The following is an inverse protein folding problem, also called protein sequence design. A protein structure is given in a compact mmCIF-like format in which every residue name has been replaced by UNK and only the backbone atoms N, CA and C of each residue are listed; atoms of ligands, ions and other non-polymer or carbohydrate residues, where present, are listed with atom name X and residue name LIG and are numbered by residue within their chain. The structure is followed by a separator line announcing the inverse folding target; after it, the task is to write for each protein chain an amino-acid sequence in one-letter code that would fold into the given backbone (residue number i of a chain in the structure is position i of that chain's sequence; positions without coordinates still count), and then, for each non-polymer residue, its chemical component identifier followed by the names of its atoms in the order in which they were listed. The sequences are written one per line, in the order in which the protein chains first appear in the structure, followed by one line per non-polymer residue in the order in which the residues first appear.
data_IF_099162805246
#
_entry.id   IF_099162805246
#
_cell.length_a   1.000
_cell.length_b   1.000
_cell.length_c   1.000
_cell.angle_alpha   90.00
_cell.angle_beta   90.00
_cell.angle_gamma   90.00
#
_symmetry.space_group_name_H-M   'P 1'
#
loop_
_entity.id
_entity.type
_entity.pdbx_description
1 polymer ?
#
# COMPACT_ATOMS: atom_id res chain seq x y z
N UNK A 1 3.45 -38.01 -5.31
CA UNK A 1 3.59 -36.70 -5.76
C UNK A 1 4.88 -35.91 -5.39
N UNK A 2 5.17 -35.61 -6.57
CA UNK A 2 6.61 -34.64 -6.45
C UNK A 2 6.53 -33.64 -6.54
N UNK A 3 6.32 -31.91 -5.01
CA UNK A 3 6.18 -31.16 -5.45
C UNK A 3 7.13 -30.74 -5.58
N UNK A 4 7.06 -29.56 -6.87
CA UNK A 4 8.10 -29.05 -7.48
C UNK A 4 8.04 -27.81 -7.03
N UNK A 5 8.75 -27.35 -6.07
CA UNK A 5 9.34 -25.65 -5.33
C UNK A 5 9.76 -25.18 -6.57
N UNK A 6 9.04 -24.49 -7.84
CA UNK A 6 9.32 -23.71 -8.75
C UNK A 6 10.48 -22.97 -8.24
N UNK A 7 11.92 -23.33 -8.00
CA UNK A 7 12.97 -21.45 -7.51
C UNK A 7 12.81 -20.73 -8.19
N UNK A 8 11.90 -19.89 -8.47
CA UNK A 8 11.84 -18.62 -8.93
C UNK A 8 12.77 -17.86 -9.18
N UNK A 9 12.42 -18.13 -11.10
CA UNK A 9 13.09 -17.54 -11.87
C UNK A 9 12.78 -16.15 -11.99
N UNK A 10 13.87 -15.34 -12.42
CA UNK A 10 13.65 -13.55 -12.30
C UNK A 10 12.37 -13.20 -13.03
N UNK A 11 11.71 -12.70 -12.69
CA UNK A 11 10.52 -11.47 -12.83
C UNK A 11 10.31 -11.07 -14.22
N UNK A 12 9.56 -11.45 -15.10
CA UNK A 12 9.45 -10.75 -16.63
C UNK A 12 9.70 -10.13 -16.82
N UNK A 13 10.40 -9.54 -17.19
CA UNK A 13 11.03 -7.99 -18.01
C UNK A 13 10.31 -7.77 -18.94
N UNK A 14 9.64 -6.83 -19.17
CA UNK A 14 9.03 -6.06 -20.28
C UNK A 14 10.20 -6.07 -21.70
N UNK A 15 9.11 -6.17 -22.67
CA UNK A 15 9.61 -5.28 -24.22
C UNK A 15 10.81 -4.44 -24.07
N UNK A 16 11.96 -4.05 -24.44
CA UNK A 16 12.56 -2.76 -24.95
C UNK A 16 12.10 -1.58 -25.62
N UNK A 17 11.52 -0.71 -24.31
CA UNK A 17 11.19 0.33 -25.02
C UNK A 17 9.25 0.56 -24.16
N UNK A 18 9.31 -0.48 -23.59
CA UNK A 18 7.95 -0.78 -22.74
C UNK A 18 7.84 0.27 -20.90
N UNK A 19 6.97 0.98 -20.74
CA UNK A 19 6.50 2.23 -19.59
C UNK A 19 7.17 1.62 -18.53
N UNK A 20 7.69 2.22 -18.01
CA UNK A 20 8.97 2.01 -16.63
C UNK A 20 9.09 3.24 -15.88
N UNK A 21 8.63 3.18 -14.26
CA UNK A 21 8.84 3.81 -13.73
C UNK A 21 8.90 3.53 -12.35
N UNK A 22 9.97 4.29 -11.76
CA UNK A 22 10.70 4.13 -10.23
C UNK A 22 10.24 5.56 -9.62
N UNK A 23 9.51 4.97 -8.52
CA UNK A 23 9.76 6.28 -7.24
C UNK A 23 10.54 5.58 -6.30
N UNK A 24 10.89 6.94 -5.44
CA UNK A 24 11.87 6.14 -4.35
C UNK A 24 11.35 7.17 -3.21
N UNK A 25 11.69 6.14 -2.14
CA UNK A 25 11.73 6.98 -0.64
C UNK A 25 12.23 6.95 0.19
N UNK A 26 12.57 7.67 1.18
CA UNK A 26 13.72 7.91 2.11
C UNK A 26 13.59 6.65 2.87
N UNK A 27 14.36 6.55 3.84
CA UNK A 27 14.73 5.22 4.86
C UNK A 27 14.57 5.69 6.57
N UNK A 28 13.66 5.33 7.15
CA UNK A 28 13.76 5.71 8.57
C UNK A 28 12.28 6.49 8.69
N UNK A 29 11.24 6.41 7.66
CA UNK A 29 9.92 7.22 8.02
C UNK A 29 8.58 5.79 8.11
N UNK A 30 8.81 5.10 8.65
CA UNK A 30 7.53 3.96 8.64
C UNK A 30 7.25 4.30 10.03
N UNK A 31 6.62 5.80 10.34
CA UNK A 31 6.20 6.24 11.21
C UNK A 31 4.77 6.72 11.48
N UNK A 32 4.53 6.74 10.45
CA UNK A 32 3.01 7.59 10.10
C UNK A 32 3.00 8.69 10.28
N UNK A 33 2.04 9.55 10.71
CA UNK A 33 2.24 11.09 11.34
C UNK A 33 3.42 11.19 12.15
N UNK A 34 4.43 10.53 12.55
CA UNK A 34 5.66 10.65 13.24
C UNK A 34 5.91 9.87 14.77
N UNK A 35 4.66 9.67 14.45
CA UNK A 35 4.05 9.10 16.34
C UNK A 35 3.91 8.22 16.30
N UNK A 36 4.05 7.37 15.21
CA UNK A 36 3.90 5.93 14.77
C UNK A 36 5.24 4.74 15.90
N UNK A 37 4.45 3.80 16.17
CA UNK A 37 5.14 2.55 17.07
C UNK A 37 5.14 1.71 16.90
N UNK A 38 6.21 0.72 16.55
CA UNK A 38 6.12 -0.82 15.83
C UNK A 38 5.54 -1.88 16.88
N UNK A 39 4.88 -2.86 17.06
CA UNK A 39 4.53 -4.00 17.78
C UNK A 39 5.52 -4.60 18.32
N UNK A 40 5.65 -5.05 19.63
CA UNK A 40 6.80 -5.52 19.94
C UNK A 40 7.40 -6.52 20.03
N UNK A 41 6.32 -7.52 19.13
CA UNK A 41 6.88 -8.82 18.94
C UNK A 41 8.05 -8.73 18.05
N UNK A 42 9.33 -9.55 17.87
CA UNK A 42 9.88 -9.82 17.18
C UNK A 42 9.84 -9.92 15.85
N UNK A 43 8.51 -10.08 15.22
CA UNK A 43 8.07 -10.81 13.92
C UNK A 43 8.26 -9.67 13.23
N UNK A 44 7.72 -8.27 13.79
CA UNK A 44 7.68 -6.57 13.40
C UNK A 44 8.96 -6.13 13.28
N UNK A 45 9.88 -7.14 12.50
CA UNK A 45 11.71 -6.01 12.04
C UNK A 45 11.81 -4.73 11.90
N UNK A 46 11.80 -3.77 12.38
CA UNK A 46 12.27 -2.37 12.25
C UNK A 46 12.52 -2.27 10.26
N UNK A 47 11.95 -1.30 9.65
CA UNK A 47 11.75 -1.27 8.09
C UNK A 47 11.43 -2.01 7.53
N UNK A 48 10.25 -3.30 8.32
CA UNK A 48 9.56 -4.06 7.34
C UNK A 48 8.25 -3.67 6.67
N UNK A 49 8.12 -2.13 7.30
CA UNK A 49 7.10 -0.96 6.51
C UNK A 49 7.81 0.07 6.21
N UNK A 50 8.85 -0.38 6.19
CA UNK A 50 9.59 1.15 5.67
C UNK A 50 9.95 1.68 3.95
N UNK A 51 8.95 2.20 3.27
CA UNK A 51 9.12 1.92 1.63
C UNK A 51 10.23 2.76 1.45
N UNK A 52 11.47 2.15 0.30
CA UNK A 52 12.36 2.62 -0.04
C UNK A 52 12.09 3.13 -1.72
N UNK A 53 11.59 2.15 -2.28
CA UNK A 53 11.03 2.07 -3.67
C UNK A 53 10.24 1.78 -4.38
N UNK A 54 9.68 2.18 -5.15
CA UNK A 54 8.44 1.43 -5.87
C UNK A 54 9.09 1.67 -7.24
N UNK A 55 9.38 0.08 -8.29
CA UNK A 55 9.37 0.06 -9.35
C UNK A 55 7.50 -0.60 -10.21
N UNK A 56 7.61 0.48 -11.18
CA UNK A 56 6.58 0.27 -12.37
C UNK A 56 6.36 -0.54 -13.64
N UNK A 57 6.39 -1.80 -14.09
CA UNK A 57 6.80 -1.90 -15.32
C UNK A 57 5.82 -2.55 -16.10
N UNK A 58 5.34 -1.95 -17.48
CA UNK A 58 4.75 -2.74 -18.63
C UNK A 58 5.49 -4.02 -18.98
N UNK A 59 4.74 -5.40 -18.73
CA UNK A 59 5.76 -6.10 -19.12
C UNK A 59 4.51 -7.29 -20.09
N UNK A 60 4.35 -6.78 -21.06
CA UNK A 60 3.20 -7.68 -22.10
C UNK A 60 2.03 -7.82 -21.90
N UNK A 61 0.99 -9.23 -21.71
CA UNK A 61 0.39 -8.89 -20.68
C UNK A 61 -0.13 -8.59 -19.64
N UNK A 62 1.23 -8.23 -18.81
CA UNK A 62 0.91 -8.09 -17.13
C UNK A 62 1.47 -6.69 -16.67
N UNK A 63 1.19 -6.01 -16.06
CA UNK A 63 2.30 -4.79 -15.05
C UNK A 63 2.80 -5.44 -13.92
N UNK A 64 4.01 -5.53 -13.98
CA UNK A 64 4.82 -5.64 -12.47
C UNK A 64 5.42 -4.55 -11.58
N UNK A 65 4.73 -4.73 -10.60
CA UNK A 65 4.84 -3.69 -9.39
C UNK A 65 6.07 -4.41 -8.78
N UNK A 66 7.18 -3.64 -7.84
CA UNK A 66 7.97 -4.07 -7.30
C UNK A 66 8.61 -2.70 -6.25
N UNK A 67 7.78 -3.38 -5.10
CA UNK A 67 7.80 -2.67 -3.84
C UNK A 67 8.79 -2.96 -2.91
N UNK A 68 9.88 -2.38 -2.49
CA UNK A 68 11.09 -2.40 -1.80
C UNK A 68 11.04 -1.44 -0.30
N UNK A 69 10.83 -2.57 0.88
CA UNK A 69 11.28 -1.92 2.02
C UNK A 69 12.61 -2.25 2.66
N UNK A 70 12.71 -1.28 3.51
CA UNK A 70 14.30 -1.10 4.05
C UNK A 70 14.28 -2.58 5.47
N UNK A 71 13.80 -3.88 5.29
CA UNK A 71 14.06 -5.18 5.73
C UNK A 71 13.78 -6.44 4.76
N UNK A 72 14.62 -7.22 5.06
CA UNK A 72 14.43 -8.59 4.41
C UNK A 72 12.80 -8.74 4.91
N UNK A 73 11.60 -9.28 3.96
CA UNK A 73 10.78 -9.68 3.57
C UNK A 73 10.68 -11.30 3.99
N UNK A 74 10.12 -11.13 5.34
CA UNK A 74 9.97 -12.83 5.83
C UNK A 74 8.49 -13.43 5.88
N UNK A 75 8.39 -14.68 6.24
CA UNK A 75 7.28 -15.53 6.39
C UNK A 75 7.17 -16.24 8.01
N UNK A 76 7.24 -15.17 8.98
CA UNK A 76 6.99 -16.27 10.80
C UNK A 76 5.62 -16.68 10.40
N UNK A 77 4.76 -16.25 9.88
CA UNK A 77 3.36 -16.84 9.80
C UNK A 77 3.26 -18.24 8.62
N UNK A 78 4.13 -18.46 8.43
CA UNK A 78 3.97 -19.63 7.30
C UNK A 78 2.90 -19.44 6.12
N UNK A 79 2.69 -18.71 5.29
CA UNK A 79 1.24 -18.05 4.68
C UNK A 79 2.02 -18.86 3.21
N UNK A 80 1.15 -18.71 2.27
CA UNK A 80 1.06 -19.71 1.24
C UNK A 80 1.74 -18.87 -0.07
N UNK A 81 1.51 -17.43 0.14
CA UNK A 81 2.31 -16.23 -0.68
C UNK A 81 3.94 -16.22 -0.33
N UNK A 82 4.34 -16.72 0.94
CA UNK A 82 5.84 -16.32 0.89
C UNK A 82 6.12 -15.07 2.29
N UNK A 83 5.42 -14.22 1.97
CA UNK A 83 5.52 -13.16 2.95
C UNK A 83 4.09 -13.18 4.33
N UNK A 84 4.50 -12.40 5.48
CA UNK A 84 3.53 -12.46 6.27
C UNK A 84 2.83 -10.75 6.71
N UNK A 85 3.71 -10.10 7.06
CA UNK A 85 3.32 -8.96 7.62
C UNK A 85 2.70 -7.66 7.16
N UNK A 86 3.53 -7.81 5.84
CA UNK A 86 3.21 -6.60 4.79
C UNK A 86 1.36 -6.70 4.27
N UNK A 87 1.08 -5.63 4.34
CA UNK A 87 -0.45 -5.13 3.49
C UNK A 87 -0.56 -3.91 2.49
N UNK A 88 -0.55 -3.91 1.27
CA UNK A 88 0.41 -2.87 0.06
C UNK A 88 -1.31 -2.84 -0.34
N UNK A 89 -1.35 -1.50 -0.44
CA UNK A 89 -2.80 -0.81 -1.26
C UNK A 89 -1.99 0.39 -2.35
N UNK A 90 -2.02 0.16 -3.56
CA UNK A 90 -1.51 0.90 -4.43
C UNK A 90 -2.95 1.34 -5.40
N UNK A 91 -2.96 2.74 -4.98
CA UNK A 91 -3.99 3.53 -5.68
C UNK A 91 -3.26 4.30 -6.89
N UNK A 92 -4.48 4.45 -7.72
CA UNK A 92 -4.51 4.35 -9.27
C UNK A 92 -5.20 4.97 -10.03
N UNK A 93 -4.61 6.41 -10.04
CA UNK A 93 -5.28 7.66 -10.93
C UNK A 93 -4.98 7.24 -12.78
N UNK A 94 -5.49 6.99 -13.30
CA UNK A 94 -5.49 6.54 -14.95
C UNK A 94 -5.53 7.63 -16.00
N UNK A 95 -6.54 8.72 -15.57
CA UNK A 95 -7.03 9.15 -16.25
C UNK A 95 -6.80 11.05 -16.42
N UNK A 96 -6.02 11.46 -14.75
CA UNK A 96 -5.67 12.77 -13.76
C UNK A 96 -6.69 13.40 -14.57
N UNK A 97 -8.16 12.99 -14.30
CA UNK A 97 -9.02 14.48 -14.34
C UNK A 97 -9.76 14.88 -12.80
N UNK A 98 -9.65 16.08 -13.16
CA UNK A 98 -10.51 16.50 -11.51
C UNK A 98 -11.76 15.81 -11.65
N UNK A 99 -12.75 15.16 -10.23
CA UNK A 99 -13.89 14.98 -10.38
C UNK A 99 -13.51 13.63 -10.63
N UNK A 100 -13.00 12.99 -11.43
CA UNK A 100 -12.72 11.92 -11.74
C UNK A 100 -12.29 10.67 -10.66
N UNK A 101 -12.59 9.19 -10.35
CA UNK A 101 -12.27 8.40 -9.91
C UNK A 101 -12.95 8.47 -8.42
N UNK A 102 -12.72 7.75 -7.25
CA UNK A 102 -13.12 7.67 -6.02
C UNK A 102 -12.31 8.31 -5.22
N UNK A 103 -12.37 9.06 -3.79
CA UNK A 103 -11.99 9.82 -3.24
C UNK A 103 -11.73 9.22 -1.71
N UNK A 104 -12.62 8.11 -1.56
CA UNK A 104 -12.22 7.00 -0.66
C UNK A 104 -11.38 6.12 -0.84
N UNK A 105 -10.31 5.61 0.09
CA UNK A 105 -10.06 4.27 0.12
C UNK A 105 -10.64 3.42 0.75
N UNK A 106 -10.31 2.36 0.92
CA UNK A 106 -10.60 1.02 1.51
C UNK A 106 -11.10 0.86 3.21
N UNK A 107 -11.65 -0.19 3.46
CA UNK A 107 -12.34 0.14 4.95
C UNK A 107 -11.04 -0.07 5.33
N UNK A 108 -10.61 0.82 6.37
CA UNK A 108 -9.89 0.69 7.40
C UNK A 108 -8.50 1.74 7.24
N UNK A 109 -8.44 2.13 6.19
CA UNK A 109 -7.16 2.94 5.93
C UNK A 109 -7.11 4.30 6.85
N UNK A 110 -8.31 4.67 6.69
CA UNK A 110 -8.67 6.05 7.43
C UNK A 110 -7.82 7.54 6.51
N UNK A 111 -7.11 7.18 5.38
CA UNK A 111 -7.09 8.67 4.66
C UNK A 111 -7.76 8.95 3.20
N UNK A 112 -7.76 9.81 2.97
CA UNK A 112 -8.89 10.08 1.88
C UNK A 112 -7.44 10.85 0.84
N UNK A 113 -8.25 10.93 -0.54
CA UNK A 113 -7.98 11.97 -1.74
C UNK A 113 -8.25 12.78 -1.77
N UNK A 114 -7.86 13.48 -2.47
CA UNK A 114 -8.38 15.28 -3.05
C UNK A 114 -9.41 14.47 -4.15
N UNK A 115 -10.40 15.54 -4.73
CA UNK A 115 -10.99 15.52 -5.79
C UNK A 115 -10.11 15.69 -7.19
N UNK A 116 -9.11 16.08 -7.06
CA UNK A 116 -8.05 16.33 -7.93
C UNK A 116 -7.26 15.48 -8.31
N UNK A 117 -7.42 14.67 -7.27
CA UNK A 117 -6.39 12.91 -7.61
C UNK A 117 -7.15 12.06 -6.96
N UNK A 118 -8.50 12.14 -7.94
CA UNK A 118 -9.28 10.64 -7.38
C UNK A 118 -8.72 9.32 -8.36
N UNK A 119 -8.84 8.21 -7.72
CA UNK A 119 -8.43 6.95 -8.22
C UNK A 119 -9.37 5.66 -9.14
N UNK A 120 -8.96 5.29 -9.81
CA UNK A 120 -10.15 4.29 -10.80
C UNK A 120 -9.52 2.86 -10.43
N UNK A 121 -8.57 2.97 -10.12
CA UNK A 121 -7.34 1.37 -9.67
C UNK A 121 -6.63 1.09 -8.18
N UNK A 122 -7.22 0.38 -7.87
CA UNK A 122 -5.84 0.02 -6.50
C UNK A 122 -6.01 -1.60 -6.47
N UNK A 123 -4.57 -1.51 -6.52
CA UNK A 123 -3.67 -2.84 -6.75
C UNK A 123 -3.82 -3.09 -5.10
N UNK A 124 -4.26 -4.19 -4.40
CA UNK A 124 -3.51 -5.07 -3.05
C UNK A 124 -3.07 -6.20 -3.25
N UNK A 125 -1.55 -5.40 -2.77
CA UNK A 125 -0.68 -7.06 -2.58
C UNK A 125 -0.90 -7.42 -1.02
N UNK A 126 -1.73 -8.49 -0.65
CA UNK A 126 -1.66 -9.18 0.51
C UNK A 126 -1.21 -10.29 0.53
N UNK A 127 -0.79 -10.80 1.68
CA UNK A 127 -0.12 -12.19 2.05
C UNK A 127 -1.61 -13.56 2.17
N UNK A 128 -2.62 -13.05 2.20
CA UNK A 128 -3.96 -13.99 2.27
C UNK A 128 -4.09 -14.26 0.95
N UNK A 129 -4.82 -15.17 0.74
CA UNK A 129 -5.63 -15.65 -0.74
C UNK A 129 -6.64 -14.98 -1.58
N UNK A 130 -5.96 -14.73 -2.57
CA UNK A 130 -7.04 -13.86 -4.08
C UNK A 130 -8.61 -13.78 -3.17
N UNK A 131 -9.14 -15.21 -2.81
CA UNK A 131 -10.79 -14.84 -3.15
C UNK A 131 -11.22 -14.39 -1.41
N UNK A 132 -10.19 -14.59 -0.53
CA UNK A 132 -10.45 -14.15 0.81
C UNK A 132 -10.12 -12.12 0.73
N UNK A 133 -9.32 -11.90 0.09
CA UNK A 133 -8.86 -10.10 -0.19
C UNK A 133 -10.61 -9.76 -1.06
N UNK A 134 -10.90 -10.49 -2.00
CA UNK A 134 -12.10 -10.04 -3.08
C UNK A 134 -13.10 -10.13 -1.91
N UNK A 135 -13.21 -11.05 -0.98
CA UNK A 135 -14.62 -11.05 -0.50
C UNK A 135 -14.49 -10.15 0.97
N UNK A 136 -13.75 -10.10 1.34
CA UNK A 136 -13.04 -8.41 2.18
C UNK A 136 -13.69 -7.38 1.64
N UNK A 137 -13.39 -7.30 0.54
CA UNK A 137 -13.57 -5.81 -0.63
C UNK A 137 -15.33 -5.78 -0.43
N UNK A 138 -15.33 -6.76 -0.85
CA UNK A 138 -16.98 -7.00 -1.47
C UNK A 138 -18.02 -6.70 0.20
N UNK A 139 -17.23 -7.08 0.65
CA UNK A 139 -18.48 -7.07 2.26
C UNK A 139 -18.10 -6.10 2.58
N UNK A 140 -16.93 -4.88 2.94
CA UNK A 140 -16.58 -4.36 3.50
C UNK A 140 -16.45 -2.46 2.98
N UNK A 141 -16.20 -2.87 1.43
CA UNK A 141 -15.72 -1.75 0.67
C UNK A 141 -16.73 -1.80 -0.68
N UNK A 142 -18.20 -1.93 -0.47
CA UNK A 142 -18.85 -2.26 -1.98
C UNK A 142 -18.77 -1.42 -2.90
N UNK A 143 -18.83 0.12 -2.77
CA UNK A 143 -18.81 0.99 -3.60
C UNK A 143 -17.49 0.97 -3.87
N UNK A 144 -16.65 0.53 -3.78
CA UNK A 144 -14.95 0.73 -4.38
C UNK A 144 -14.65 -0.81 -5.24
N UNK A 145 -15.61 -1.79 -4.87
CA UNK A 145 -15.21 -3.12 -5.44
C UNK A 145 -14.91 -3.29 -6.59
N UNK A 146 -15.39 -1.87 -7.90
CA UNK A 146 -15.22 -2.56 -9.55
C UNK A 146 -13.71 -1.47 -9.42
N UNK A 147 -13.47 -0.76 -8.50
CA UNK A 147 -11.88 -0.55 -8.47
C UNK A 147 -10.80 -1.80 -7.99
N UNK A 148 -11.00 -2.58 -7.67
CA UNK A 148 -9.99 -3.44 -7.32
C UNK A 148 -9.23 -4.10 -7.80
N UNK A 149 -8.11 -4.19 -8.06
CA UNK A 149 -7.40 -5.28 -8.72
C UNK A 149 -5.87 -5.79 -7.34
N UNK A 150 -6.29 -7.03 -7.98
CA UNK A 150 -5.26 -8.45 -7.11
C UNK A 150 -4.48 -8.84 -7.75
N UNK A 151 -2.80 -8.88 -7.36
CA UNK A 151 -1.79 -9.66 -8.40
C UNK A 151 -2.34 -11.40 -8.65
N UNK A 152 -1.90 -11.46 -9.49
CA UNK A 152 -1.64 -12.98 -10.06
C UNK A 152 -1.22 -13.91 -9.24
N UNK A 153 0.15 -13.49 -8.49
CA UNK A 153 1.00 -13.84 -8.06
C UNK A 153 1.42 -12.36 -7.55
N UNK A 154 2.28 -13.00 -6.39
CA UNK A 154 3.11 -12.26 -5.45
C UNK A 154 4.25 -13.12 -4.92
N UNK A 155 5.54 -12.32 -5.36
CA UNK A 155 6.63 -13.34 -4.59
C UNK A 155 7.67 -12.29 -4.16
N UNK A 156 7.97 -12.63 -2.92
CA UNK A 156 8.83 -12.19 -1.90
C UNK A 156 10.21 -12.33 -2.59
N UNK A 157 11.25 -11.23 -2.30
CA UNK A 157 12.51 -11.03 -3.34
C UNK A 157 13.68 -10.82 -2.07
N UNK A 158 14.61 -11.24 -1.13
CA UNK A 158 15.36 -9.85 0.01
C UNK A 158 13.66 -8.90 0.16
N UNK A 159 14.29 -7.95 0.30
CA UNK A 159 12.96 -6.72 1.05
C UNK A 159 12.53 -6.26 -0.46
N UNK A 160 12.12 -7.34 -1.12
CA UNK A 160 11.19 -6.85 -2.26
C UNK A 160 10.14 -7.35 -2.54
N UNK A 161 8.71 -7.63 -2.37
CA UNK A 161 7.36 -7.93 -2.85
C UNK A 161 7.39 -7.38 -4.44
N UNK A 162 6.96 -8.32 -5.27
CA UNK A 162 7.31 -8.73 -7.15
C UNK A 162 5.70 -9.19 -6.83
N UNK A 163 4.89 -8.04 -7.52
CA UNK A 163 3.52 -8.32 -7.83
C UNK A 163 3.24 -8.46 -9.58
N UNK A 164 3.00 -9.43 -9.50
CA UNK A 164 2.26 -9.79 -11.22
C UNK A 164 0.81 -9.09 -11.62
N UNK A 165 0.26 -8.42 -12.32
CA UNK A 165 -1.28 -8.39 -12.62
C UNK A 165 -2.06 -8.20 -13.77
N UNK A 166 -2.27 -8.45 -14.37
CA UNK A 166 -3.09 -8.63 -15.57
C UNK A 166 -3.46 -7.32 -15.81
N UNK A 167 -2.73 -7.13 -17.44
CA UNK A 167 -3.37 -5.64 -17.69
C UNK A 167 -4.70 -5.41 -17.90
N UNK A 168 -5.62 -6.78 -18.38
CA UNK A 168 -6.71 -6.60 -19.07
C UNK A 168 -7.50 -6.27 -17.52
N UNK A 169 -7.00 -6.50 -16.31
CA UNK A 169 -7.42 -6.04 -14.44
C UNK A 169 -7.43 -4.60 -14.39
N UNK A 170 -6.41 -4.13 -14.94
CA UNK A 170 -5.61 -2.98 -14.20
C UNK A 170 -5.62 -2.08 -15.62
N UNK A 171 -4.98 -1.93 -16.70
CA UNK A 171 -5.15 -1.13 -17.67
C UNK A 171 -3.39 -1.08 -17.99
N UNK A 172 -3.17 -0.77 -19.00
CA UNK A 172 -1.60 -0.23 -19.37
C UNK A 172 -1.17 0.63 -19.22
N UNK A 173 0.20 0.74 -18.22
CA UNK A 173 0.47 1.87 -17.34
C UNK A 173 0.97 3.02 -18.72
N UNK A 174 1.14 4.32 -18.50
CA UNK A 174 1.52 5.12 -19.24
C UNK A 174 1.84 6.65 -18.40
N UNK A 175 2.47 7.54 -19.10
CA UNK A 175 2.46 8.84 -18.93
C UNK A 175 1.47 9.67 -18.29
N UNK A 176 1.43 10.25 -17.25
CA UNK A 176 0.25 10.74 -16.69
C UNK A 176 -0.77 9.86 -15.72
N UNK A 177 -0.36 8.88 -15.73
CA UNK A 177 -0.82 8.22 -14.54
C UNK A 177 -0.08 8.44 -13.28
N UNK A 178 -1.26 8.74 -12.07
CA UNK A 178 -0.85 8.89 -10.36
C UNK A 178 -0.62 8.01 -9.72
N UNK A 179 0.26 7.41 -8.63
CA UNK A 179 0.21 6.64 -8.13
C UNK A 179 0.46 6.98 -6.48
N UNK A 180 0.04 6.15 -5.35
CA UNK A 180 0.28 6.04 -3.86
C UNK A 180 0.28 4.93 -3.84
N UNK A 181 1.22 4.80 -2.77
CA UNK A 181 1.43 3.38 -2.04
C UNK A 181 0.90 4.14 -0.49
N UNK A 182 0.01 3.24 -0.01
CA UNK A 182 -0.44 2.97 0.94
C UNK A 182 0.42 1.81 2.00
N UNK A 183 1.47 2.09 2.60
CA UNK A 183 1.79 0.68 3.11
C UNK A 183 1.16 0.32 4.73
N UNK A 184 1.10 -1.00 4.55
CA UNK A 184 -0.22 -1.56 6.29
C UNK A 184 0.78 -2.76 6.78
N UNK A 185 0.04 -3.42 7.86
CA UNK A 185 0.23 -4.11 8.13
C UNK A 185 -0.92 -5.46 8.20
N UNK A 186 -0.17 -6.87 7.82
CA UNK A 186 -1.40 -7.79 7.50
C UNK A 186 -1.96 -8.51 8.84
N UNK A 187 -3.96 -8.34 9.02
CA UNK A 187 -3.93 -8.92 9.71
C UNK A 187 -5.33 -9.96 9.40
N UNK A 188 -4.65 -11.36 9.76
CA UNK A 188 -5.57 -12.42 9.75
C UNK A 188 -6.89 -12.32 10.26
N UNK A 189 -7.31 -11.27 11.53
CA UNK A 189 -8.52 -11.25 12.24
C UNK A 189 -9.08 -10.20 12.08
N UNK A 190 -8.88 -8.97 11.34
CA UNK A 190 -9.54 -7.77 11.18
C UNK A 190 -10.57 -7.29 12.10
N UNK A 191 -10.90 -5.98 12.38
CA UNK A 191 -12.07 -5.60 12.84
C UNK A 191 -13.04 -5.61 11.82
N UNK A 192 -14.40 -5.39 12.24
CA UNK A 192 -15.44 -5.44 11.35
C UNK A 192 -15.12 -4.92 10.02
N UNK A 193 -15.30 -3.82 10.09
CA UNK A 193 -14.99 -3.01 9.39
C UNK A 193 -13.10 -1.90 8.98
N UNK A 194 -12.65 -3.08 8.55
CA UNK A 194 -11.19 -3.17 8.25
C UNK A 194 -11.17 -4.78 7.41
N UNK A 195 -10.78 -4.28 6.28
CA UNK A 195 -9.54 -5.23 5.50
C UNK A 195 -8.71 -5.37 5.91
N UNK A 196 -8.50 -6.70 6.07
CA UNK A 196 -7.18 -7.22 6.19
C UNK A 196 -5.65 -6.96 7.03
N UNK A 197 -6.66 -5.50 7.24
CA UNK A 197 -5.41 -4.84 8.02
C UNK A 197 -5.13 -4.66 9.61
N UNK A 198 -3.93 -4.17 10.08
CA UNK A 198 -3.78 -4.17 11.86
C UNK A 198 -3.76 -2.80 11.88
N UNK A 199 -4.89 -2.35 12.87
CA UNK A 199 -4.76 -0.93 13.12
C UNK A 199 -4.04 -0.49 14.50
N UNK A 200 -3.67 1.07 14.39
CA UNK A 200 -3.05 1.69 15.22
C UNK A 200 -3.50 2.20 16.10
N UNK A 201 -2.99 1.60 17.32
CA UNK A 201 -3.85 2.07 18.92
C UNK A 201 -2.94 2.95 19.62
N UNK A 202 -3.61 3.71 20.67
CA UNK A 202 -2.92 4.80 21.42
C UNK A 202 -1.75 4.19 22.24
N UNK A 203 -1.44 3.12 22.31
CA UNK A 203 -0.46 2.29 22.78
C UNK A 203 -0.31 0.82 22.06
N UNK A 204 1.09 1.13 21.67
CA UNK A 204 1.68 -0.46 21.46
C UNK A 204 1.49 -1.72 21.97
N UNK A 205 1.60 -2.61 21.22
CA UNK A 205 1.63 -4.03 22.34
C UNK A 205 2.20 -5.23 21.60
N UNK A 206 1.85 -6.45 21.80
CA UNK A 206 2.61 -7.48 21.03
C UNK A 206 2.36 -7.42 19.91
N UNK A 207 1.03 -7.12 19.03
CA UNK A 207 0.85 -7.27 18.06
C UNK A 207 0.22 -5.79 17.82
N UNK A 208 0.31 -5.01 18.40
CA UNK A 208 -0.34 -3.55 17.84
C UNK A 208 1.02 -2.44 17.40
N UNK A 209 0.14 -1.89 16.80
CA UNK A 209 0.80 -0.60 16.43
C UNK A 209 0.45 0.61 17.68
N UNK A 210 1.17 1.48 17.95
CA UNK A 210 1.03 2.99 18.69
C UNK A 210 0.91 3.82 18.04
N UNK A 211 0.57 4.48 18.98
CA UNK A 211 0.89 6.33 19.21
C UNK A 211 -0.25 6.98 17.85
N UNK A 212 -1.02 6.13 17.56
CA UNK A 212 -2.20 6.70 17.25
C UNK A 212 -3.57 7.08 17.82
N UNK A 213 -4.73 6.41 17.83
CA UNK A 213 -6.27 6.82 18.46
C UNK A 213 -6.83 5.17 18.71
N UNK A 214 -7.39 5.35 19.90
CA UNK A 214 -8.16 4.16 20.20
C UNK A 214 -9.77 4.77 19.73
N UNK A 215 -9.66 5.93 19.50
CA UNK A 215 -10.98 5.84 18.38
C UNK A 215 -10.62 6.18 17.06
N UNK A 216 -11.53 6.27 15.61
CA UNK A 216 -11.71 6.60 14.12
C UNK A 216 -10.80 7.72 13.93
N UNK A 217 -10.29 8.10 12.58
CA UNK A 217 -10.15 8.88 12.14
C UNK A 217 -8.11 8.92 11.97
N UNK A 218 -7.43 8.46 12.15
CA UNK A 218 -6.13 8.51 12.28
C UNK A 218 -6.21 7.56 11.38
N UNK A 219 -5.05 8.05 10.50
CA UNK A 219 -4.18 7.39 9.20
C UNK A 219 -3.73 5.85 9.63
N UNK A 220 -4.32 4.95 9.52
CA UNK A 220 -3.97 3.02 9.16
C UNK A 220 -2.63 2.42 7.94
N UNK A 221 -1.78 3.34 8.56
CA UNK A 221 -0.86 3.55 7.41
C UNK A 221 0.50 4.08 8.04
N UNK A 222 1.58 2.97 7.75
CA UNK A 222 3.10 3.19 8.37
C UNK A 222 3.83 4.45 7.59
N UNK A 223 3.69 4.15 6.34
CA UNK A 223 4.32 4.70 5.31
C UNK A 223 3.61 5.46 4.24
N UNK A 224 4.05 6.32 3.65
CA UNK A 224 3.04 6.35 2.10
C UNK A 224 4.54 7.17 1.06
N UNK A 225 4.02 7.34 -0.15
CA UNK A 225 5.18 8.39 -1.37
C UNK A 225 4.97 9.24 -0.62
N UNK A 226 6.00 10.70 -1.05
CA UNK A 226 5.67 11.56 -0.78
C UNK A 226 6.34 12.56 -2.37
N UNK A 227 5.44 13.38 -3.23
CA UNK A 227 5.92 14.00 -4.22
C UNK A 227 7.03 14.97 -3.87
N UNK A 228 8.39 14.87 -4.72
CA UNK A 228 8.90 14.59 -5.72
C UNK A 228 8.98 12.71 -6.02
N UNK A 229 9.10 11.60 -4.56
CA UNK A 229 9.61 10.79 -4.98
C UNK A 229 10.84 10.73 -4.96
N UNK A 230 11.93 11.18 -5.05
CA UNK A 230 13.01 11.37 -4.93
C UNK A 230 14.14 10.44 -3.83
N UNK A 231 13.03 9.73 -2.69
CA UNK A 231 14.38 9.57 -1.62
C UNK A 231 14.75 10.93 -0.62
N UNK A 232 14.08 12.02 -0.69
CA UNK A 232 14.93 13.21 -0.42
C UNK A 232 14.43 13.38 1.01
N UNK A 233 15.52 13.17 2.07
CA UNK A 233 14.95 13.20 3.80
C UNK A 233 14.06 14.25 4.11
N UNK A 234 13.62 15.59 3.27
CA UNK A 234 12.61 16.41 3.25
C UNK A 234 11.18 15.75 2.85
N UNK A 235 11.26 14.39 2.37
CA UNK A 235 9.99 13.62 2.13
C UNK A 235 9.49 13.82 3.59
N UNK A 236 10.29 12.69 4.66
CA UNK A 236 9.72 12.42 5.32
C UNK A 236 9.46 13.52 6.58
N UNK A 237 9.61 14.42 6.50
CA UNK A 237 9.04 15.49 7.67
C UNK A 237 8.01 16.28 6.81
N UNK A 238 7.48 16.12 5.31
CA UNK A 238 6.44 16.18 4.30
C UNK A 238 5.18 14.89 4.62
N UNK A 239 5.61 13.86 5.09
CA UNK A 239 4.64 12.73 5.29
C UNK A 239 4.00 12.89 6.73
N UNK A 240 5.35 13.39 7.82
CA UNK A 240 4.70 13.69 8.96
C UNK A 240 3.20 14.57 9.24
N UNK A 241 3.52 15.47 8.34
CA UNK A 241 2.68 16.91 7.98
C UNK A 241 1.48 16.58 7.43
N UNK A 242 1.71 15.56 6.62
CA UNK A 242 0.42 15.09 5.83
C UNK A 242 -0.42 14.19 6.70
N UNK A 243 0.47 13.25 7.13
CA UNK A 243 -0.63 12.29 8.12
C UNK A 243 -0.63 12.75 9.51
N UNK A 244 -0.21 14.08 9.69
CA UNK A 244 -0.72 14.88 10.94
C UNK A 244 -2.19 15.74 10.70
N UNK A 245 -2.27 15.84 9.62
CA UNK A 245 -3.38 16.59 9.63
C UNK A 245 -5.12 15.77 9.56
N UNK A 246 -5.18 15.02 10.30
CA UNK A 246 -6.59 14.43 11.01
C UNK A 246 -6.99 14.88 12.44
N UNK A 247 -7.95 14.92 12.52
CA UNK A 247 -8.90 15.01 13.76
C UNK A 247 -9.84 13.25 13.95
N UNK A 248 -9.15 12.58 15.24
CA UNK A 248 -9.63 11.46 15.89
C UNK A 248 -11.02 11.86 16.86
N UNK A 249 -11.85 11.02 17.29
CA UNK A 249 -12.88 11.49 17.59
C UNK A 249 -13.66 10.10 17.57
N UNK A 250 -14.24 9.72 18.82
CA UNK A 250 -15.57 9.07 19.41
C UNK A 250 -16.91 9.50 18.31
N UNK A 251 -16.87 10.87 18.21
CA UNK A 251 -18.13 10.87 17.07
C UNK A 251 -17.91 10.93 15.88
N UNK A 252 -18.18 10.35 15.04
CA UNK A 252 -17.91 10.50 13.40
C UNK A 252 -18.05 11.55 12.96
N UNK A 253 -19.03 12.42 13.59
CA UNK A 253 -19.46 13.39 12.73
C UNK A 253 -18.23 14.83 12.88
N UNK A 254 -17.66 14.44 13.74
CA UNK A 254 -16.00 15.37 13.92
C UNK A 254 -15.33 15.04 13.65
N UNK A 255 -14.66 13.61 12.69
CA UNK A 255 -13.19 13.27 12.14
C UNK A 255 -13.23 13.89 11.15
N UNK A 256 -11.92 13.98 11.38
CA UNK A 256 -11.25 14.76 9.69
C UNK A 256 -10.42 13.32 9.57
N UNK A 257 -10.21 12.96 8.00
CA UNK A 257 -8.87 12.50 7.68
C UNK A 257 -8.06 13.27 6.76
N UNK A 258 -6.58 12.92 7.10
CA UNK A 258 -5.74 13.16 6.78
C UNK A 258 -6.15 12.76 4.91
N UNK A 259 -5.83 13.80 4.14
CA UNK A 259 -5.64 13.60 2.88
C UNK A 259 -4.25 13.56 2.14
N UNK A 260 -4.23 12.72 1.77
CA UNK A 260 -3.01 11.76 0.72
C UNK A 260 -2.60 12.37 -0.82
N UNK A 261 -1.31 12.82 -0.99
CA UNK A 261 -1.09 13.48 -2.35
C UNK A 261 -1.10 11.85 -3.46
N UNK A 262 -1.07 12.05 -4.48
CA UNK A 262 -0.72 11.23 -5.81
C UNK A 262 0.88 11.84 -6.04
N UNK A 263 1.60 10.89 -6.16
CA UNK A 263 2.95 11.22 -6.96
C UNK A 263 2.29 10.78 -8.65
N UNK A 264 2.63 12.19 -9.07
CA UNK A 264 2.55 11.75 -11.01
C UNK A 264 4.30 12.27 -11.53
N UNK A 265 4.78 10.71 -11.76
CA UNK A 265 5.91 10.44 -12.14
C UNK A 265 6.35 11.17 -13.77
N UNK A 266 6.98 11.84 -13.78
CA UNK A 266 7.76 12.62 -15.36
C UNK A 266 6.37 13.62 -15.48
N UNK A 267 5.64 14.36 -14.67
CA UNK A 267 4.74 15.56 -14.95
C UNK A 267 5.88 16.45 -14.95
N UNK A 268 6.10 17.37 -15.32
CA UNK A 268 7.05 18.79 -14.95
C UNK A 268 6.45 19.50 -13.37
N UNK A 269 6.33 19.41 -12.48
CA UNK A 269 6.35 19.84 -11.24
C UNK A 269 6.61 21.27 -11.22
#
# INVERSE_FOLDING_TARGET
MVSVYAMGGPAPQGPAGAYRVTMLDPIGDDDGPGTYTYPTDPVYVRGSFDLTKVDIEDAGDNVIFKVSVNAPISNPWGMASGFSVQMIEIYIDTDHQAGSGFTNTMAGIDVLFSSDEGWEKCVIISPQPISRVKGEVTGKSPDLASGLVVPVTTVPSAGTLIATVRKADLGAPQPGWGYQVLMQSNEGFPERDVILSRMVNEYNGQHRFGGGSDWRGDPQVMDILVPPAKGGADEISKQHEILSKYHADEDAAKIVYAVVPMVYPGASQ
#
